data_IF_941533741344
#
_entry.id   IF_941533741344
#
_cell.length_a   1.000
_cell.length_b   1.000
_cell.length_c   1.000
_cell.angle_alpha   90.00
_cell.angle_beta   90.00
_cell.angle_gamma   90.00
#
_symmetry.space_group_name_H-M   'P 1'
#
loop_
_entity.id
_entity.type
_entity.pdbx_description
1 polymer ?
#
# COMPACT_ATOMS: atom_id res chain seq x y z
N UNK A 1 19.61 -15.86 -19.46
CA UNK A 1 18.14 -15.89 -19.83
C UNK A 1 18.64 -16.41 -20.96
N UNK A 2 17.34 -17.47 -21.51
CA UNK A 2 17.00 -17.89 -22.65
C UNK A 2 16.10 -17.22 -23.15
N UNK A 3 16.04 -16.85 -24.60
CA UNK A 3 14.77 -16.53 -25.51
C UNK A 3 14.28 -17.78 -25.65
N UNK A 4 12.65 -17.83 -25.33
CA UNK A 4 11.74 -18.81 -25.90
C UNK A 4 10.85 -18.55 -26.75
N UNK A 5 10.37 -19.18 -27.41
CA UNK A 5 9.11 -18.76 -28.68
C UNK A 5 7.89 -19.54 -28.42
N UNK A 6 8.20 -20.26 -27.66
CA UNK A 6 7.01 -21.21 -26.83
C UNK A 6 6.78 -21.64 -25.10
N UNK A 7 5.68 -21.51 -24.77
CA UNK A 7 5.71 -22.24 -23.33
C UNK A 7 4.85 -23.12 -22.96
N UNK A 8 4.97 -23.93 -21.96
CA UNK A 8 4.00 -25.08 -21.27
C UNK A 8 3.33 -24.62 -20.22
N UNK A 9 2.22 -25.33 -20.21
CA UNK A 9 1.38 -25.35 -18.58
C UNK A 9 2.73 -25.37 -17.43
N UNK A 10 2.56 -24.15 -16.78
CA UNK A 10 3.41 -25.01 -15.23
C UNK A 10 5.03 -23.74 -15.74
N UNK A 11 5.42 -23.75 -16.69
CA UNK A 11 6.24 -22.79 -17.09
C UNK A 11 6.28 -21.27 -17.23
N UNK A 12 7.36 -21.15 -15.82
CA UNK A 12 7.32 -19.64 -15.48
C UNK A 12 8.37 -19.16 -16.54
N UNK A 13 8.00 -17.87 -17.42
CA UNK A 13 8.25 -16.63 -18.60
C UNK A 13 8.46 -15.36 -17.94
N UNK A 14 9.51 -14.71 -18.43
CA UNK A 14 9.34 -13.35 -18.38
C UNK A 14 8.85 -12.66 -19.97
N UNK A 15 8.01 -11.77 -19.56
CA UNK A 15 7.54 -10.85 -20.47
C UNK A 15 8.35 -9.42 -20.72
N UNK A 16 8.85 -9.29 -21.91
CA UNK A 16 8.91 -7.62 -22.15
C UNK A 16 7.69 -7.22 -21.91
N UNK A 17 7.77 -5.76 -20.93
CA UNK A 17 6.54 -4.81 -20.46
C UNK A 17 6.78 -3.29 -20.33
N UNK A 18 5.80 -2.87 -21.14
CA UNK A 18 5.88 -1.20 -21.13
C UNK A 18 5.68 -0.68 -19.97
N UNK A 19 5.10 -1.09 -19.49
CA UNK A 19 4.61 -1.05 -18.05
C UNK A 19 2.76 -0.38 -18.33
N UNK A 20 2.32 -1.84 -18.59
CA UNK A 20 0.95 -2.29 -19.32
C UNK A 20 -0.02 -2.79 -18.17
N UNK A 21 1.39 -4.03 -17.44
CA UNK A 21 0.72 -5.16 -16.52
C UNK A 21 1.33 -4.62 -15.20
N UNK A 22 0.31 -5.45 -14.32
CA UNK A 22 0.71 -5.11 -12.94
C UNK A 22 0.95 -6.12 -12.06
N UNK A 23 1.62 -6.26 -11.47
CA UNK A 23 1.46 -7.71 -9.67
C UNK A 23 -0.14 -8.08 -9.84
N UNK A 24 -0.49 -9.53 -10.55
CA UNK A 24 -1.61 -9.80 -9.76
C UNK A 24 -2.55 -9.68 -11.40
N UNK A 25 -1.89 -8.93 -12.80
CA UNK A 25 -2.78 -9.25 -13.74
C UNK A 25 -2.82 -10.30 -14.38
N UNK A 26 -4.09 -11.24 -14.79
CA UNK A 26 -3.51 -12.09 -15.68
C UNK A 26 -3.76 -12.09 -17.20
N UNK A 27 -3.38 -12.48 -18.01
CA UNK A 27 -3.04 -12.45 -19.20
C UNK A 27 -3.91 -13.97 -19.87
N UNK A 28 -4.86 -13.58 -20.37
CA UNK A 28 -5.71 -14.46 -21.16
C UNK A 28 -5.81 -13.85 -23.04
N UNK A 29 -6.34 -14.89 -23.58
CA UNK A 29 -6.58 -15.06 -25.20
C UNK A 29 -8.19 -15.63 -25.25
N UNK A 30 -9.20 -14.99 -25.25
CA UNK A 30 -10.36 -14.84 -25.31
C UNK A 30 -11.22 -15.13 -24.19
N UNK A 31 -11.39 -15.38 -22.94
CA UNK A 31 -12.02 -15.64 -21.92
C UNK A 31 -11.67 -14.72 -20.79
N UNK A 32 -12.35 -13.88 -19.72
CA UNK A 32 -11.68 -13.13 -18.71
C UNK A 32 -11.66 -14.23 -17.39
N UNK A 33 -10.48 -14.77 -17.47
CA UNK A 33 -10.14 -15.20 -15.99
C UNK A 33 -9.63 -14.45 -14.96
N UNK A 34 -10.33 -14.41 -14.17
CA UNK A 34 -10.01 -14.03 -12.53
C UNK A 34 -9.68 -15.29 -11.69
N UNK A 35 -8.83 -15.05 -11.47
CA UNK A 35 -7.91 -15.96 -10.40
C UNK A 35 -7.92 -15.61 -8.74
N UNK A 36 -8.49 -15.93 -7.98
CA UNK A 36 -8.48 -15.57 -6.94
C UNK A 36 -7.27 -16.23 -5.67
N UNK A 37 -6.53 -14.94 -5.16
CA UNK A 37 -5.68 -15.77 -4.63
C UNK A 37 -4.35 -15.36 -4.42
N UNK A 38 -3.80 -14.29 -4.86
CA UNK A 38 -2.59 -13.48 -4.79
C UNK A 38 -3.23 -12.94 -3.02
N UNK A 39 -2.20 -13.35 -1.92
CA UNK A 39 -2.73 -12.64 -0.67
C UNK A 39 -1.79 -11.42 -0.81
N UNK A 40 -3.07 -10.34 -0.23
CA UNK A 40 -2.88 -8.92 -0.30
C UNK A 40 -2.17 -9.15 1.30
N UNK A 41 -0.81 -8.56 1.67
CA UNK A 41 -0.15 -8.78 3.10
C UNK A 41 -0.43 -7.74 3.24
N UNK A 42 -1.18 -7.76 4.84
CA UNK A 42 -1.21 -6.30 5.49
C UNK A 42 0.76 -6.34 6.17
N UNK A 43 0.76 -4.72 5.43
CA UNK A 43 2.17 -4.22 6.07
C UNK A 43 2.27 -4.48 7.79
N UNK A 44 3.55 -4.69 8.42
CA UNK A 44 3.43 -4.93 9.36
C UNK A 44 5.02 -4.02 10.13
N UNK A 45 5.81 -3.28 9.18
CA UNK A 45 5.78 -2.10 9.38
C UNK A 45 6.07 -0.95 8.95
N UNK A 46 6.21 -0.17 9.57
CA UNK A 46 5.43 1.36 8.94
C UNK A 46 6.36 2.58 9.31
N UNK A 47 6.99 3.30 8.12
CA UNK A 47 7.44 4.23 7.90
C UNK A 47 7.12 5.78 7.32
N UNK A 48 7.67 6.78 7.90
CA UNK A 48 7.23 7.95 7.26
C UNK A 48 8.36 7.74 6.14
N UNK A 49 8.04 8.10 4.49
CA UNK A 49 9.31 8.51 3.76
C UNK A 49 9.26 10.45 3.47
N UNK A 50 10.18 10.74 2.81
CA UNK A 50 10.35 11.94 3.33
C UNK A 50 12.05 12.08 2.01
N UNK A 51 11.44 13.08 1.36
CA UNK A 51 12.62 13.50 0.55
C UNK A 51 13.77 14.24 0.67
N UNK A 52 14.31 13.56 0.63
CA UNK A 52 16.24 14.22 1.14
C UNK A 52 16.78 15.67 0.41
N UNK A 53 16.00 15.60 -0.97
CA UNK A 53 16.72 16.68 -2.10
C UNK A 53 15.66 16.84 -2.73
N UNK A 54 15.04 18.64 -2.06
CA UNK A 54 13.77 19.15 -3.12
C UNK A 54 13.96 18.86 -4.55
N UNK A 55 15.13 19.01 -4.70
CA UNK A 55 14.95 19.23 -6.25
C UNK A 55 14.81 17.62 -7.00
N UNK A 56 14.52 16.90 -6.04
CA UNK A 56 14.41 15.88 -6.79
C UNK A 56 12.81 15.24 -6.36
N UNK A 57 11.95 15.83 -6.23
CA UNK A 57 10.61 15.90 -5.58
C UNK A 57 10.06 14.84 -6.75
N UNK A 58 9.76 15.33 -7.93
CA UNK A 58 9.04 14.89 -8.84
C UNK A 58 9.97 13.12 -9.34
N UNK A 59 11.18 12.86 -9.45
CA UNK A 59 11.70 12.06 -9.09
C UNK A 59 11.21 10.94 -8.24
N UNK A 60 11.48 11.70 -6.92
CA UNK A 60 11.04 10.43 -5.73
C UNK A 60 9.43 9.90 -5.87
N UNK A 61 8.51 11.32 -6.03
CA UNK A 61 7.11 10.81 -6.33
C UNK A 61 7.12 9.62 -7.31
N UNK A 62 7.56 9.54 -8.63
CA UNK A 62 7.36 8.54 -9.50
C UNK A 62 8.10 7.49 -9.09
N UNK A 63 9.25 7.01 -8.42
CA UNK A 63 9.95 6.40 -8.23
C UNK A 63 9.14 5.05 -7.23
N UNK A 64 8.77 6.02 -5.80
CA UNK A 64 8.10 5.85 -4.91
C UNK A 64 6.35 4.95 -5.74
N UNK A 65 5.83 5.47 -6.87
CA UNK A 65 4.59 5.21 -7.27
C UNK A 65 4.85 4.09 -8.36
N UNK A 66 5.98 3.69 -8.91
CA UNK A 66 6.64 2.59 -10.06
C UNK A 66 7.12 1.51 -8.87
N UNK A 67 7.55 1.32 -7.39
CA UNK A 67 8.02 0.68 -6.67
C UNK A 67 6.63 -0.18 -6.06
N UNK A 68 5.58 0.84 -5.97
CA UNK A 68 4.32 0.38 -5.10
C UNK A 68 3.89 -0.47 -6.24
N UNK A 69 3.62 -0.26 -7.84
CA UNK A 69 2.86 -0.71 -8.38
C UNK A 69 3.36 -1.97 -8.39
N UNK A 70 4.62 -2.56 -8.75
CA UNK A 70 5.64 -3.64 -8.18
C UNK A 70 5.13 -4.76 -7.12
N UNK A 71 4.38 -3.77 -6.28
CA UNK A 71 3.82 -4.60 -4.88
C UNK A 71 5.06 -4.60 -4.23
N UNK A 72 6.28 -3.74 -4.26
CA UNK A 72 7.11 -4.14 -3.26
C UNK A 72 7.15 -3.50 -1.73
N UNK A 73 5.98 -2.77 -1.44
CA UNK A 73 5.65 -2.30 -0.16
C UNK A 73 4.15 -1.80 -0.59
N UNK A 74 3.40 -0.68 0.83
CA UNK A 74 2.13 -0.17 -0.08
C UNK A 74 2.18 1.32 0.50
N UNK A 75 1.66 2.35 0.13
CA UNK A 75 2.08 3.47 0.05
C UNK A 75 0.49 3.80 0.86
N UNK A 76 0.66 4.65 1.95
CA UNK A 76 -0.44 5.58 2.24
C UNK A 76 0.06 6.77 2.93
N UNK A 77 -1.04 7.97 2.36
CA UNK A 77 -0.94 8.99 2.56
C UNK A 77 -1.93 9.75 3.65
N UNK A 78 -1.05 10.39 4.51
CA UNK A 78 -1.76 10.39 5.68
C UNK A 78 -3.02 11.62 5.44
N UNK A 79 -4.19 11.44 5.93
CA UNK A 79 -5.20 12.74 5.69
C UNK A 79 -4.91 14.31 6.22
N UNK A 80 -4.45 14.07 7.61
CA UNK A 80 -4.37 15.40 8.15
C UNK A 80 -3.04 16.37 7.70
N UNK A 81 -1.53 15.85 6.81
CA UNK A 81 -1.23 16.75 6.43
C UNK A 81 -0.26 15.97 5.46
N UNK A 82 -1.20 15.20 4.60
CA UNK A 82 -0.33 14.41 3.25
C UNK A 82 0.83 13.72 3.73
N UNK A 83 1.62 13.75 4.57
CA UNK A 83 2.85 12.40 4.79
C UNK A 83 2.70 11.23 4.07
N UNK A 84 4.08 10.98 3.54
CA UNK A 84 3.52 9.81 2.73
C UNK A 84 4.39 8.88 3.61
N UNK A 85 3.47 7.48 4.10
CA UNK A 85 4.00 6.48 5.17
C UNK A 85 3.90 5.25 3.88
N UNK A 86 5.26 4.45 4.32
CA UNK A 86 5.41 3.52 3.58
C UNK A 86 5.14 1.87 4.31
N UNK A 87 4.66 1.32 4.11
CA UNK A 87 3.76 -0.12 4.82
C UNK A 87 4.86 -1.08 3.94
N UNK A 88 6.12 -2.08 5.08
CA UNK A 88 6.33 -3.38 4.45
C UNK A 88 5.66 -4.29 5.54
N UNK A 89 6.31 -5.87 4.80
CA UNK A 89 6.29 -6.78 5.49
C UNK A 89 7.28 -7.01 6.51
N UNK A 90 8.61 -6.42 5.64
CA UNK A 90 9.75 -6.88 6.51
C UNK A 90 10.86 -5.51 6.56
N UNK A 91 11.71 -5.74 6.92
CA UNK A 91 12.11 -4.43 7.40
C UNK A 91 13.67 -4.62 6.20
N UNK A 92 13.99 -5.16 5.60
CA UNK A 92 15.16 -5.06 4.27
C UNK A 92 14.04 -4.19 3.07
N UNK A 93 12.94 -4.43 3.15
CA UNK A 93 12.51 -4.25 2.12
C UNK A 93 12.63 -2.10 2.06
N UNK A 94 12.82 -1.72 2.89
CA UNK A 94 13.12 -0.67 3.26
C UNK A 94 14.36 0.27 2.62
N UNK A 95 15.66 -0.93 2.95
CA UNK A 95 16.71 -0.81 2.43
C UNK A 95 16.90 -1.43 0.66
N UNK A 96 16.11 -1.74 0.52
CA UNK A 96 15.79 -1.76 -1.12
C UNK A 96 14.85 -0.84 -1.98
N UNK A 97 13.92 -0.28 -1.12
CA UNK A 97 13.03 0.78 -1.55
C UNK A 97 13.62 2.14 -2.06
N UNK A 98 14.88 2.15 -0.88
CA UNK A 98 15.76 3.47 -0.75
C UNK A 98 16.96 3.29 -2.07
N UNK A 99 17.70 1.83 -1.89
CA UNK A 99 18.71 1.52 -2.93
C UNK A 99 18.19 1.96 -4.36
N UNK A 100 16.95 1.29 -4.65
CA UNK A 100 16.28 1.71 -5.95
C UNK A 100 16.03 2.50 -6.48
N UNK A 101 15.61 3.56 -5.16
CA UNK A 101 14.82 5.05 -5.59
C UNK A 101 16.13 5.77 -5.93
N UNK A 102 17.57 5.73 -5.19
CA UNK A 102 18.85 6.10 -5.29
C UNK A 102 19.34 6.26 -6.92
N UNK A 103 19.36 4.78 -7.43
CA UNK A 103 19.96 3.79 -8.20
C UNK A 103 19.19 3.97 -9.46
N UNK A 104 17.95 3.79 -9.57
CA UNK A 104 17.03 4.15 -10.74
C UNK A 104 16.56 5.63 -10.76
N UNK A 105 16.48 6.10 -9.86
CA UNK A 105 15.15 7.21 -10.21
C UNK A 105 16.40 8.63 -9.63
N UNK A 106 17.49 8.63 -9.73
CA UNK A 106 18.69 9.58 -8.86
C UNK A 106 18.04 10.08 -8.02
N UNK A 107 16.87 9.44 -6.90
CA UNK A 107 16.16 10.32 -5.46
C UNK A 107 16.64 9.35 -4.31
N UNK A 108 17.24 10.59 -3.29
CA UNK A 108 17.29 10.36 -2.36
C UNK A 108 16.39 10.57 -1.01
N UNK A 109 16.31 9.24 -0.10
CA UNK A 109 14.69 9.11 0.95
C UNK A 109 15.63 9.25 2.01
N UNK A 110 14.82 9.95 3.00
CA UNK A 110 14.86 9.32 4.32
C UNK A 110 13.63 8.75 5.19
N UNK A 111 13.85 8.12 6.14
CA UNK A 111 12.76 7.20 6.92
C UNK A 111 12.88 7.76 8.50
N UNK A 112 11.74 8.35 8.81
CA UNK A 112 11.55 8.27 10.06
C UNK A 112 10.37 7.60 10.71
N UNK A 113 10.67 6.43 11.95
CA UNK A 113 9.85 5.65 12.39
C UNK A 113 8.45 5.91 12.79
N UNK A 114 7.68 5.38 12.36
CA UNK A 114 5.83 5.38 12.77
C UNK A 114 5.52 4.49 13.55
N UNK A 115 4.84 4.58 14.71
CA UNK A 115 4.52 3.22 15.91
C UNK A 115 2.95 3.45 15.00
N UNK A 116 2.76 2.31 14.23
CA UNK A 116 1.72 1.74 13.85
C UNK A 116 1.64 -0.02 13.75
N UNK A 117 0.77 0.09 14.73
CA UNK A 117 0.20 -1.58 15.56
C UNK A 117 -0.60 -2.60 14.25
N UNK A 118 -1.35 -2.09 13.49
CA UNK A 118 -2.06 -2.44 12.37
C UNK A 118 -2.36 -1.07 11.38
N UNK A 119 -2.84 -1.37 10.00
CA UNK A 119 -3.20 -1.17 9.57
C UNK A 119 -4.71 -1.63 8.99
N UNK A 120 -6.09 -0.69 9.43
CA UNK A 120 -7.12 -1.70 9.12
C UNK A 120 -8.00 -0.22 7.93
N UNK A 121 -8.37 -1.41 6.71
CA UNK A 121 -9.19 -0.54 5.70
C UNK A 121 -10.90 -0.12 6.39
N UNK A 122 -11.25 0.77 6.11
CA UNK A 122 -12.32 1.11 6.55
C UNK A 122 -13.56 1.23 5.45
N UNK A 123 -14.68 0.23 5.69
CA UNK A 123 -15.57 -0.34 5.07
C UNK A 123 -16.57 0.72 5.18
N UNK A 124 -16.85 1.88 4.81
CA UNK A 124 -18.06 3.05 4.91
C UNK A 124 -19.57 2.15 4.64
N UNK A 125 -19.90 1.36 3.59
CA UNK A 125 -20.75 0.14 3.28
C UNK A 125 -21.30 -0.43 4.58
N UNK A 126 -22.67 0.23 4.88
CA UNK A 126 -23.56 0.08 6.11
C UNK A 126 -23.18 0.90 7.71
N UNK A 127 -21.95 1.45 7.09
CA UNK A 127 -22.07 2.37 8.51
C UNK A 127 -22.98 3.05 8.82
N UNK A 128 -23.51 3.25 9.96
CA UNK A 128 -24.08 4.68 10.32
C UNK A 128 -23.62 5.88 9.79
N UNK A 129 -24.39 6.88 9.14
CA UNK A 129 -23.74 8.12 9.20
C UNK A 129 -23.26 9.01 10.04
N UNK A 130 -23.73 8.80 11.21
CA UNK A 130 -23.77 9.65 12.22
C UNK A 130 -22.06 8.92 12.92
N UNK A 131 -22.16 8.06 12.88
CA UNK A 131 -20.63 7.08 13.69
C UNK A 131 -19.35 7.52 12.87
N UNK A 132 -19.54 7.70 11.47
CA UNK A 132 -18.74 7.30 10.68
C UNK A 132 -18.22 8.97 10.36
N UNK A 133 -19.17 9.90 10.33
CA UNK A 133 -18.41 11.17 10.06
C UNK A 133 -17.82 11.73 11.63
N UNK A 134 -18.46 10.80 12.62
CA UNK A 134 -17.76 11.30 14.23
C UNK A 134 -15.97 10.33 14.27
N UNK A 135 -16.27 9.14 14.10
CA UNK A 135 -15.18 8.19 13.64
C UNK A 135 -13.89 9.38 13.02
N UNK A 136 -14.51 9.78 11.68
CA UNK A 136 -13.33 10.51 10.83
C UNK A 136 -12.94 11.73 11.45
N UNK A 137 -13.99 12.57 12.28
CA UNK A 137 -13.17 13.71 12.65
C UNK A 137 -12.83 13.40 13.89
N UNK A 138 -12.68 12.19 14.85
CA UNK A 138 -12.33 12.02 16.19
C UNK A 138 -11.02 11.66 15.68
N UNK A 139 -10.60 10.34 14.36
CA UNK A 139 -9.67 9.24 14.54
C UNK A 139 -8.99 10.06 13.53
N UNK A 140 -8.95 11.39 12.71
CA UNK A 140 -8.23 12.24 11.77
C UNK A 140 -7.08 12.38 11.47
N UNK A 141 -6.19 12.16 12.77
CA UNK A 141 -4.44 11.66 13.02
C UNK A 141 -4.08 10.84 12.31
N UNK A 142 -5.15 9.30 12.44
CA UNK A 142 -4.58 8.13 12.00
C UNK A 142 -5.13 7.63 10.90
N UNK A 143 -5.80 8.64 10.32
CA UNK A 143 -6.54 8.15 9.26
C UNK A 143 -5.73 8.61 7.92
N UNK A 144 -5.52 7.46 7.32
CA UNK A 144 -4.38 7.35 5.93
C UNK A 144 -5.36 7.50 4.58
N UNK A 145 -5.05 7.43 3.42
CA UNK A 145 -5.79 7.28 1.96
C UNK A 145 -4.52 6.28 1.13
N UNK A 146 -5.04 5.00 1.30
CA UNK A 146 -3.88 3.88 -0.11
C UNK A 146 -4.08 4.36 -1.32
N UNK A 147 -3.44 3.58 -2.22
CA UNK A 147 -2.68 4.05 -3.29
C UNK A 147 -4.31 4.29 -4.43
N UNK A 148 -5.51 3.35 -3.66
CA UNK A 148 -6.35 3.21 -4.21
C UNK A 148 -7.87 4.15 -3.85
N UNK A 149 -7.17 5.31 -2.77
CA UNK A 149 -7.87 5.99 -2.26
C UNK A 149 -9.09 5.36 -1.56
N UNK A 150 -8.63 4.58 -1.22
CA UNK A 150 -9.39 3.98 0.07
C UNK A 150 -8.88 4.41 1.45
N UNK A 151 -10.42 4.72 2.28
CA UNK A 151 -9.43 5.05 3.55
C UNK A 151 -9.00 4.12 4.32
N UNK A 152 -8.21 4.34 5.56
CA UNK A 152 -7.18 3.12 6.35
C UNK A 152 -7.40 4.36 8.02
N UNK A 153 -7.43 3.57 8.32
CA UNK A 153 -7.30 3.49 9.60
C UNK A 153 -5.52 2.45 10.32
N UNK A 154 -5.06 3.84 10.59
CA UNK A 154 -3.12 3.27 11.21
C UNK A 154 -3.44 3.23 12.63
N UNK A 155 -4.10 2.14 13.16
CA UNK A 155 -3.89 1.65 14.57
C UNK A 155 -2.72 1.97 15.69
N UNK A 156 -2.31 2.55 16.22
CA UNK A 156 -1.18 2.76 16.75
C UNK A 156 -0.69 1.77 18.12
N UNK A 157 -2.08 0.95 18.39
CA UNK A 157 -1.84 0.12 19.12
C UNK A 157 -3.46 -0.86 18.71
N UNK A 158 -3.21 -2.10 19.80
CA UNK A 158 -3.87 -3.01 19.44
C UNK A 158 -5.18 -2.85 20.38
N UNK A 159 -4.92 -1.98 21.51
CA UNK A 159 -6.13 -1.50 22.84
C UNK A 159 -6.97 -0.66 21.75
N UNK A 160 -6.37 0.61 21.63
CA UNK A 160 -6.91 1.64 20.41
C UNK A 160 -7.62 1.04 19.54
N UNK A 161 -6.74 0.07 18.38
CA UNK A 161 -8.32 -0.63 17.35
C UNK A 161 -9.32 -0.97 18.28
N UNK A 162 -9.27 -1.83 19.46
CA UNK A 162 -10.19 -2.79 19.74
C UNK A 162 -11.33 -1.69 20.79
N UNK A 163 -10.93 -0.35 21.07
CA UNK A 163 -11.55 0.40 21.60
C UNK A 163 -12.48 1.48 20.24
N UNK A 164 -12.01 1.62 19.18
CA UNK A 164 -12.34 2.29 18.38
C UNK A 164 -13.15 0.84 17.70
N UNK A 165 -13.45 -0.17 17.50
CA UNK A 165 -14.54 -1.29 17.50
C UNK A 165 -15.64 -1.28 17.84
N UNK A 166 -15.30 -1.07 19.20
CA UNK A 166 -16.33 -1.04 20.18
C UNK A 166 -17.10 0.14 20.41
N UNK A 167 -16.61 1.62 19.94
CA UNK A 167 -17.38 2.76 19.83
C UNK A 167 -18.09 2.81 18.59
N UNK A 168 -17.67 1.71 17.37
CA UNK A 168 -17.89 2.41 16.28
C UNK A 168 -18.34 1.31 15.61
N UNK A 169 -19.63 0.26 16.23
CA UNK A 169 -19.94 -1.32 15.82
C UNK A 169 -20.43 -1.40 14.39
N UNK A 170 -20.97 -0.16 13.66
CA UNK A 170 -21.88 0.01 12.38
C UNK A 170 -20.37 0.32 11.36
N UNK A 171 -19.21 0.22 11.79
CA UNK A 171 -18.23 0.86 11.21
C UNK A 171 -17.10 -0.61 11.02
N UNK A 172 -16.94 -1.44 9.70
CA UNK A 172 -16.12 -2.50 8.98
C UNK A 172 -15.13 -2.33 9.45
N UNK A 173 -14.02 -3.13 9.39
CA UNK A 173 -12.24 -2.77 9.62
C UNK A 173 -11.57 -4.00 8.91
N UNK A 174 -11.24 -4.24 8.05
CA UNK A 174 -10.75 -5.11 7.14
C UNK A 174 -9.14 -5.08 7.61
N UNK A 175 -8.60 -6.33 7.03
CA UNK A 175 -6.72 -5.79 7.37
C UNK A 175 -6.32 -6.29 6.42
N UNK A 176 -6.91 -6.15 5.40
CA UNK A 176 -6.51 -6.38 3.16
C UNK A 176 -7.23 -5.07 2.89
N UNK A 177 -6.79 -4.71 1.74
CA UNK A 177 -7.19 -4.10 0.83
C UNK A 177 -8.62 -4.56 0.35
N UNK A 178 -8.30 -5.52 -0.38
CA UNK A 178 -9.29 -6.24 -0.80
C UNK A 178 -10.71 -6.52 0.33
N UNK A 179 -11.78 -6.17 0.06
CA UNK A 179 -13.25 -6.84 0.44
C UNK A 179 -14.26 -5.94 -0.23
#
# INVERSE_FOLDING_TARGET
KEIVDISYPGDIVGLHDTGNFKIGDTITEGEVLNFKGMPSFSPELFKYIENADPMKSKQLAKGIDQLMDEGVAQLFTLELNGRKVIGTVGALQYEVIQYRLEHEYGAKCTYENLNVFKACWVDPKGSKSDEYKEFVRVKQRFLAKDKQNQLVFLADSAFSLQMTQQKYPSIKFHFTSEF
#
